data_IF_298614761735
#
_entry.id   IF_298614761735
#
_cell.length_a   1.000
_cell.length_b   1.000
_cell.length_c   1.000
_cell.angle_alpha   90.00
_cell.angle_beta   90.00
_cell.angle_gamma   90.00
#
_symmetry.space_group_name_H-M   'P 1'
#
loop_
_entity.id
_entity.type
_entity.pdbx_description
1 polymer ?
#
# COMPACT_ATOMS: atom_id res chain seq x y z
N UNK A 1 -15.47 -2.57 5.15
CA UNK A 1 -15.90 -2.78 4.55
C UNK A 1 -16.01 -1.59 3.51
N UNK A 2 -16.59 -1.66 2.16
CA UNK A 2 -17.12 -0.54 1.47
C UNK A 2 -18.51 0.00 1.29
N UNK A 3 -18.60 1.07 2.09
CA UNK A 3 -19.90 1.17 2.59
C UNK A 3 -21.24 1.74 0.94
N UNK A 4 -20.57 2.46 0.47
CA UNK A 4 -20.95 2.57 -1.01
C UNK A 4 -21.14 1.63 -1.71
N UNK A 5 -20.37 0.18 -1.89
CA UNK A 5 -20.31 -0.89 -2.67
C UNK A 5 -21.42 -1.47 -2.26
N UNK A 6 -21.75 -2.05 -0.76
CA UNK A 6 -22.76 -2.35 0.20
C UNK A 6 -24.06 -1.90 -0.03
N UNK A 7 -24.59 -0.71 -0.30
CA UNK A 7 -25.36 -0.03 -0.44
C UNK A 7 -26.07 -0.70 -2.03
N UNK A 8 -25.18 0.18 -3.14
CA UNK A 8 -24.93 -0.23 -4.42
C UNK A 8 -25.85 -1.84 -4.65
N UNK A 9 -24.70 -2.82 -4.23
CA UNK A 9 -25.30 -4.24 -3.85
C UNK A 9 -26.61 -4.57 -3.66
N UNK A 10 -27.30 -3.96 -3.03
CA UNK A 10 -28.60 -3.92 -2.03
C UNK A 10 -29.47 -3.19 -2.37
N UNK A 11 -29.32 -2.04 -3.58
CA UNK A 11 -30.51 -1.39 -3.35
C UNK A 11 -31.45 -1.55 -3.95
N UNK A 12 -31.86 -2.78 -4.52
CA UNK A 12 -33.08 -3.07 -5.24
C UNK A 12 -33.92 -4.08 -3.54
N UNK A 13 -33.33 -4.29 -2.67
CA UNK A 13 -34.00 -4.84 -1.65
C UNK A 13 -34.33 -3.72 -0.84
N UNK A 14 -33.89 -2.87 -0.92
CA UNK A 14 -34.79 -1.31 0.12
C UNK A 14 -35.99 -0.78 0.05
N UNK A 15 -36.78 -0.48 0.93
CA UNK A 15 -38.30 -0.16 1.11
C UNK A 15 -37.47 1.38 1.27
N UNK A 16 -38.41 2.42 0.91
CA UNK A 16 -38.87 3.52 1.26
C UNK A 16 -38.04 4.58 2.46
N UNK A 17 -38.24 3.48 3.52
CA UNK A 17 -37.48 3.68 4.84
C UNK A 17 -36.00 3.46 4.83
N UNK A 18 -35.94 2.61 4.43
CA UNK A 18 -34.27 2.53 4.20
C UNK A 18 -33.68 3.08 3.13
N UNK A 19 -34.39 3.68 2.24
CA UNK A 19 -33.96 4.59 1.36
C UNK A 19 -33.55 6.17 1.48
N UNK A 20 -34.48 6.41 2.15
CA UNK A 20 -34.40 7.69 3.35
C UNK A 20 -33.51 7.37 3.68
N UNK A 21 -33.15 6.83 5.10
CA UNK A 21 -32.12 6.68 5.55
C UNK A 21 -30.71 6.18 4.72
N UNK A 22 -30.79 5.28 4.35
CA UNK A 22 -29.41 5.67 3.05
C UNK A 22 -29.19 6.93 2.85
N UNK A 23 -29.97 7.55 1.86
CA UNK A 23 -29.89 9.07 1.26
C UNK A 23 -29.02 9.75 2.44
N UNK A 24 -30.01 10.10 3.18
CA UNK A 24 -29.14 10.70 4.47
C UNK A 24 -27.80 10.43 5.21
N UNK A 25 -27.46 8.86 4.88
CA UNK A 25 -26.12 8.69 5.29
C UNK A 25 -25.03 8.74 4.60
N UNK A 26 -25.46 8.60 3.27
CA UNK A 26 -24.13 8.84 2.11
C UNK A 26 -24.35 10.72 2.11
N UNK A 27 -25.13 11.33 1.80
CA UNK A 27 -25.48 12.91 1.97
C UNK A 27 -24.55 13.60 2.91
N UNK A 28 -24.63 13.08 4.04
CA UNK A 28 -24.04 13.00 5.52
C UNK A 28 -23.34 12.27 6.32
N UNK A 29 -22.16 11.52 6.12
CA UNK A 29 -22.05 10.92 6.28
C UNK A 29 -20.86 10.63 7.91
N UNK A 30 -20.35 12.50 7.88
CA UNK A 30 -19.69 13.02 9.11
C UNK A 30 -20.93 13.37 10.15
N UNK A 31 -22.09 13.53 9.75
CA UNK A 31 -23.27 13.96 10.71
C UNK A 31 -23.37 12.70 11.15
N UNK A 32 -24.12 11.90 10.34
CA UNK A 32 -24.50 10.80 10.42
C UNK A 32 -23.14 9.94 11.72
N UNK A 33 -22.29 9.90 11.37
CA UNK A 33 -20.80 8.95 12.67
C UNK A 33 -21.06 10.28 13.53
N UNK A 34 -21.44 10.94 13.72
CA UNK A 34 -21.24 11.63 15.26
C UNK A 34 -22.97 11.34 16.35
N UNK A 35 -23.77 10.94 15.41
CA UNK A 35 -25.18 10.85 16.01
C UNK A 35 -25.09 9.42 17.13
N UNK A 36 -25.59 9.36 17.98
CA UNK A 36 -26.31 8.19 18.68
C UNK A 36 -27.67 7.60 17.61
N UNK A 37 -27.71 6.17 17.77
CA UNK A 37 -29.12 5.63 17.36
C UNK A 37 -30.19 6.20 17.28
N UNK A 38 -30.77 7.00 19.00
CA UNK A 38 -31.98 7.57 19.30
C UNK A 38 -31.68 8.70 18.15
N UNK A 39 -30.68 9.10 18.23
CA UNK A 39 -30.18 11.00 17.57
C UNK A 39 -30.83 10.95 16.17
N UNK A 40 -30.23 9.54 15.64
CA UNK A 40 -30.29 9.55 14.18
C UNK A 40 -31.51 8.74 13.58
N UNK A 41 -32.52 8.33 14.72
CA UNK A 41 -33.65 7.67 14.53
C UNK A 41 -34.69 9.19 14.55
N UNK A 42 -34.46 10.07 15.65
CA UNK A 42 -35.44 11.20 15.60
C UNK A 42 -35.07 12.28 14.25
N UNK A 43 -33.84 12.05 13.89
CA UNK A 43 -33.79 13.03 12.73
C UNK A 43 -34.17 12.74 11.78
N UNK A 44 -34.57 11.12 11.34
CA UNK A 44 -34.76 10.57 10.11
C UNK A 44 -36.67 10.43 10.31
N UNK A 45 -37.07 10.85 11.36
CA UNK A 45 -38.44 10.46 11.80
C UNK A 45 -38.57 8.55 11.79
N UNK A 46 -37.61 7.87 11.94
CA UNK A 46 -37.96 6.53 11.59
C UNK A 46 -37.89 5.73 13.23
N UNK A 47 -37.79 4.50 13.60
CA UNK A 47 -37.45 3.51 14.77
C UNK A 47 -35.97 3.15 14.64
N UNK A 48 -35.75 3.27 15.64
CA UNK A 48 -34.25 2.90 16.21
C UNK A 48 -34.19 1.40 15.23
N UNK A 49 -34.82 0.47 15.57
CA UNK A 49 -35.14 -1.07 14.75
C UNK A 49 -35.16 -1.36 13.26
N UNK A 50 -35.58 -0.03 12.43
CA UNK A 50 -35.48 0.39 11.31
C UNK A 50 -33.22 0.77 11.40
N UNK A 51 -32.91 1.45 11.46
CA UNK A 51 -31.62 1.45 11.21
C UNK A 51 -31.11 0.54 11.75
N UNK A 52 -31.20 -0.29 12.76
CA UNK A 52 -30.77 -1.36 12.80
C UNK A 52 -30.64 -2.78 12.29
N UNK A 53 -31.83 -3.00 11.65
CA UNK A 53 -32.29 -3.98 10.67
C UNK A 53 -31.68 -3.11 9.29
N UNK A 54 -31.54 -1.85 8.77
CA UNK A 54 -30.88 -1.45 7.62
C UNK A 54 -29.17 -2.01 7.53
N UNK A 55 -28.84 -1.62 8.64
CA UNK A 55 -27.36 -2.20 9.55
C UNK A 55 -26.83 -3.31 8.59
N UNK A 56 -27.96 -4.48 9.33
CA UNK A 56 -27.61 -5.79 9.25
C UNK A 56 -27.80 -6.14 7.44
N UNK A 57 -28.91 -5.61 7.23
CA UNK A 57 -29.52 -5.76 5.29
C UNK A 57 -28.17 -4.82 4.55
N UNK A 58 -27.26 -4.02 4.96
CA UNK A 58 -25.70 -4.10 4.60
C UNK A 58 -24.99 -4.70 4.95
N UNK A 59 -25.19 -5.78 5.35
CA UNK A 59 -24.12 -7.11 5.91
C UNK A 59 -23.19 -6.30 7.27
N UNK A 60 -23.39 -5.52 7.87
CA UNK A 60 -22.64 -4.81 9.07
C UNK A 60 -23.46 -5.68 9.90
N UNK A 61 -22.70 -5.60 11.02
CA UNK A 61 -22.77 -6.57 12.58
C UNK A 61 -24.19 -5.71 13.53
N UNK A 62 -23.67 -3.98 12.94
CA UNK A 62 -25.37 -3.39 13.94
C UNK A 62 -24.60 -1.86 13.40
N UNK A 63 -25.11 -0.90 14.27
CA UNK A 63 -25.17 0.43 13.95
C UNK A 63 -23.92 1.13 14.53
N UNK A 64 -23.03 0.11 15.72
CA UNK A 64 -21.68 0.61 15.84
C UNK A 64 -20.83 0.42 14.68
N UNK A 65 -20.71 -0.15 13.70
CA UNK A 65 -20.27 -0.88 12.26
C UNK A 65 -21.13 -0.01 11.73
N UNK A 66 -21.59 0.19 11.53
CA UNK A 66 -22.49 1.46 10.62
C UNK A 66 -21.29 3.11 10.71
N UNK A 67 -21.29 3.35 12.27
CA UNK A 67 -20.87 4.79 12.24
C UNK A 67 -19.40 4.44 12.00
N UNK A 68 -18.76 2.92 12.30
CA UNK A 68 -17.17 2.97 11.87
C UNK A 68 -16.99 3.09 10.33
N UNK A 69 -17.63 2.59 9.37
CA UNK A 69 -17.61 2.29 8.16
C UNK A 69 -18.17 3.98 7.41
N UNK A 70 -19.11 4.86 8.27
CA UNK A 70 -19.46 6.32 7.92
C UNK A 70 -18.26 7.04 8.10
N UNK A 71 -17.58 6.87 9.38
CA UNK A 71 -16.59 7.53 9.74
C UNK A 71 -15.23 7.60 8.65
N UNK A 72 -14.91 6.09 8.21
CA UNK A 72 -13.82 5.79 7.03
C UNK A 72 -14.33 6.24 5.90
N UNK A 73 -15.80 6.58 5.29
CA UNK A 73 -15.99 7.51 3.96
C UNK A 73 -16.11 8.95 4.21
N UNK A 74 -16.15 9.40 6.07
CA UNK A 74 -15.56 10.90 5.47
C UNK A 74 -14.17 11.29 5.54
N UNK A 75 -13.08 10.30 6.54
CA UNK A 75 -12.20 10.37 6.29
C UNK A 75 -11.47 10.25 4.66
N UNK A 76 -12.30 8.69 4.02
CA UNK A 76 -11.64 9.01 2.30
C UNK A 76 -12.60 10.14 1.32
N UNK A 77 -13.47 10.80 1.87
CA UNK A 77 -14.03 12.19 1.18
C UNK A 77 -13.47 13.20 1.70
N UNK A 78 -12.90 13.77 2.70
CA UNK A 78 -12.00 14.56 3.26
C UNK A 78 -10.43 14.65 2.51
N UNK A 79 -10.29 12.84 2.55
CA UNK A 79 -8.70 13.17 1.64
C UNK A 79 -9.08 13.38 -0.12
N UNK A 80 -10.03 12.96 -0.57
CA UNK A 80 -10.73 12.78 -1.64
C UNK A 80 -10.93 14.29 -2.06
N UNK A 81 -11.49 15.60 -1.12
CA UNK A 81 -12.09 16.84 -0.98
C UNK A 81 -10.46 17.88 -1.22
N UNK A 82 -9.47 17.06 -0.29
CA UNK A 82 -7.99 17.77 -0.43
C UNK A 82 -7.61 17.37 -1.79
N UNK A 83 -7.51 16.19 -2.50
CA UNK A 83 -7.53 15.80 -3.86
C UNK A 83 -8.02 16.81 -4.65
N UNK A 84 -9.14 17.14 -4.61
CA UNK A 84 -10.32 17.70 -5.54
C UNK A 84 -10.66 18.91 -5.86
N UNK A 85 -9.70 19.87 -4.31
CA UNK A 85 -9.80 21.22 -4.13
C UNK A 85 -8.62 22.19 -4.13
N UNK A 86 -7.01 21.41 -4.45
CA UNK A 86 -6.00 22.13 -4.28
C UNK A 86 -4.87 21.23 -4.52
N UNK A 87 -4.92 20.64 -5.22
CA UNK A 87 -3.90 20.37 -6.34
C UNK A 87 -3.47 20.89 -7.48
N UNK A 88 -2.47 22.04 -7.39
CA UNK A 88 -1.93 22.68 -8.74
C UNK A 88 -0.97 21.60 -8.96
N UNK A 89 -1.51 20.61 -10.02
CA UNK A 89 -0.96 19.50 -10.20
C UNK A 89 0.60 19.40 -10.22
N UNK A 90 0.75 20.76 -11.12
CA UNK A 90 2.29 21.10 -11.62
C UNK A 90 2.97 21.49 -10.30
N UNK A 91 2.39 22.67 -9.44
CA UNK A 91 3.30 22.57 -8.74
C UNK A 91 3.94 21.10 -7.26
N UNK A 92 2.60 20.32 -6.94
CA UNK A 92 2.91 19.31 -6.38
C UNK A 92 3.93 18.46 -6.94
N UNK A 93 3.51 17.89 -8.41
CA UNK A 93 4.67 17.33 -9.04
C UNK A 93 6.00 17.74 -9.05
N UNK A 94 6.26 19.17 -9.30
CA UNK A 94 7.44 19.71 -9.13
C UNK A 94 7.90 19.98 -7.88
N UNK A 95 7.47 19.89 -6.61
CA UNK A 95 7.58 19.68 -5.26
C UNK A 95 8.18 18.33 -5.26
N UNK A 96 7.29 17.34 -5.40
CA UNK A 96 7.69 15.41 -5.80
C UNK A 96 9.31 15.50 -6.38
N UNK A 97 9.45 15.61 -7.64
CA UNK A 97 10.38 15.97 -8.28
C UNK A 97 11.57 16.88 -7.42
N UNK A 98 11.59 17.65 -6.99
CA UNK A 98 12.25 18.89 -6.96
C UNK A 98 13.02 17.65 -5.01
N UNK A 99 12.30 17.48 -4.35
CA UNK A 99 12.63 16.54 -2.75
C UNK A 99 13.02 15.47 -3.57
N UNK A 100 12.80 14.65 -4.80
CA UNK A 100 13.37 13.63 -5.11
C UNK A 100 14.84 13.55 -5.86
N UNK A 101 14.84 14.92 -6.41
CA UNK A 101 16.09 15.06 -6.72
C UNK A 101 17.02 15.59 -5.57
N UNK A 102 16.79 16.53 -4.60
CA UNK A 102 17.39 16.60 -3.53
C UNK A 102 17.65 15.52 -2.59
N UNK A 103 16.91 14.88 -2.45
CA UNK A 103 17.22 13.13 -1.88
C UNK A 103 18.50 12.47 -2.02
N UNK A 104 17.95 12.26 -3.89
CA UNK A 104 19.28 11.31 -4.88
C UNK A 104 20.66 12.29 -4.67
N UNK A 105 20.68 13.46 -4.54
CA UNK A 105 21.91 14.29 -4.56
C UNK A 105 22.23 14.23 -3.59
N UNK A 106 21.71 13.62 -1.96
CA UNK A 106 22.33 13.97 -0.62
C UNK A 106 23.24 12.23 -0.64
N UNK A 107 22.46 10.91 -1.53
CA UNK A 107 23.03 10.04 -1.37
C UNK A 107 24.90 9.47 -1.79
N UNK A 108 25.63 8.86 -0.43
CA UNK A 108 26.81 8.94 -1.06
C UNK A 108 26.48 7.37 -1.69
N UNK A 109 26.69 6.98 -2.83
CA UNK A 109 26.27 6.08 -3.86
C UNK A 109 27.49 5.09 -3.93
N UNK A 110 28.84 5.72 -3.83
CA UNK A 110 29.81 4.93 -4.24
C UNK A 110 29.97 3.48 -3.68
N UNK A 111 29.87 3.28 -2.40
CA UNK A 111 29.69 1.99 -2.07
C UNK A 111 28.76 0.74 -2.78
N UNK A 112 27.58 1.27 -2.68
CA UNK A 112 26.59 0.68 -3.55
C UNK A 112 27.27 0.09 -5.30
N UNK A 113 27.61 0.96 -5.91
CA UNK A 113 28.59 1.06 -7.11
C UNK A 113 29.33 0.38 -6.83
N UNK A 114 30.66 0.03 -5.94
CA UNK A 114 31.10 -0.84 -6.02
C UNK A 114 31.13 -2.60 -5.51
N UNK A 115 30.08 -2.18 -4.79
CA UNK A 115 29.21 -3.55 -5.06
C UNK A 115 28.54 -4.20 -6.07
N UNK A 116 28.01 -3.06 -6.97
CA UNK A 116 27.60 -3.29 -7.95
C UNK A 116 28.65 -4.12 -8.85
N UNK A 117 29.88 -3.47 -9.38
CA UNK A 117 31.07 -3.61 -10.17
C UNK A 117 31.54 -4.94 -9.72
N UNK A 118 31.19 -5.57 -8.70
CA UNK A 118 31.94 -6.83 -8.18
C UNK A 118 30.94 -7.98 -8.10
N UNK A 119 29.31 -7.66 -8.51
CA UNK A 119 27.89 -8.26 -8.44
C UNK A 119 28.64 -9.21 -9.31
N UNK A 120 28.85 -10.25 -9.46
CA UNK A 120 28.10 -11.71 -10.54
C UNK A 120 27.09 -12.16 -10.65
N UNK A 121 25.68 -12.06 -10.17
CA UNK A 121 24.37 -11.79 -10.28
C UNK A 121 23.84 -10.91 -9.45
N UNK A 122 22.62 -9.98 -10.00
CA UNK A 122 22.05 -9.57 -9.42
C UNK A 122 20.45 -10.06 -9.37
N UNK A 123 19.69 -10.11 -8.23
CA UNK A 123 18.76 -11.01 -8.14
C UNK A 123 17.84 -9.90 -8.29
N UNK A 124 16.82 -9.79 -9.10
CA UNK A 124 15.49 -8.28 -8.23
C UNK A 124 14.15 -9.68 -7.91
N UNK A 125 13.83 -8.63 -6.84
CA UNK A 125 12.43 -9.36 -6.29
C UNK A 125 11.25 -8.10 -6.17
N UNK A 126 10.10 -8.55 -6.64
CA UNK A 126 8.99 -7.44 -6.82
C UNK A 126 7.78 -7.99 -6.08
N UNK A 127 7.10 -6.87 -5.15
CA UNK A 127 5.83 -7.30 -5.06
C UNK A 127 4.40 -6.38 -5.30
N UNK A 128 4.34 -7.00 -6.62
CA UNK A 128 3.07 -6.07 -7.44
C UNK A 128 3.59 -6.01 -8.86
N UNK A 129 2.17 -5.82 -9.43
CA UNK A 129 2.13 -5.30 -10.87
C UNK A 129 3.56 -4.09 -10.67
N UNK A 130 3.36 -2.99 -10.86
CA UNK A 130 3.91 -1.46 -10.33
C UNK A 130 5.45 -1.77 -10.58
N UNK A 131 5.30 -2.76 -9.42
CA UNK A 131 6.84 -2.85 -8.88
C UNK A 131 7.73 -3.84 -10.25
N UNK A 132 7.32 -5.01 -10.50
CA UNK A 132 7.52 -5.90 -11.52
C UNK A 132 8.15 -4.96 -12.75
N UNK A 133 7.11 -4.03 -13.29
CA UNK A 133 7.79 -2.95 -14.52
C UNK A 133 8.67 -2.41 -14.11
N UNK A 134 9.33 -2.03 -12.66
CA UNK A 134 10.63 -1.49 -11.92
C UNK A 134 11.12 -2.37 -12.46
N UNK A 135 11.02 -3.97 -11.86
CA UNK A 135 11.99 -4.77 -11.97
C UNK A 135 12.51 -5.45 -13.40
N UNK A 136 11.10 -5.13 -14.14
CA UNK A 136 11.86 -5.56 -15.60
C UNK A 136 12.87 -4.10 -16.50
N UNK A 137 12.42 -3.13 -15.97
CA UNK A 137 13.39 -1.75 -16.24
C UNK A 137 14.75 -2.08 -15.77
N UNK A 138 14.70 -2.13 -14.30
CA UNK A 138 16.20 -2.59 -13.91
C UNK A 138 16.72 -3.72 -14.36
N UNK A 139 16.69 -4.72 -14.62
CA UNK A 139 17.15 -5.97 -15.12
C UNK A 139 17.32 -5.41 -16.38
N UNK A 140 16.66 -4.96 -17.31
CA UNK A 140 16.85 -3.94 -18.52
C UNK A 140 18.05 -3.28 -18.62
N UNK A 141 18.56 -2.11 -17.60
CA UNK A 141 19.22 -1.26 -17.30
C UNK A 141 20.66 -2.23 -17.14
N UNK A 142 20.65 -3.22 -15.86
CA UNK A 142 21.94 -4.00 -15.74
C UNK A 142 22.15 -4.20 -17.14
N UNK A 143 21.61 -4.92 -17.78
CA UNK A 143 21.81 -5.57 -19.27
C UNK A 143 22.77 -4.97 -19.91
N UNK A 144 22.58 -3.82 -20.33
CA UNK A 144 22.75 -2.16 -21.24
C UNK A 144 24.36 -2.40 -20.12
N UNK A 145 24.47 -2.71 -19.24
CA UNK A 145 26.11 -2.08 -18.98
C UNK A 145 26.78 -3.68 -18.54
N UNK A 146 26.51 -4.85 -18.96
CA UNK A 146 26.62 -5.71 -18.80
C UNK A 146 26.64 -6.38 -17.75
N UNK A 147 26.12 -6.16 -16.76
CA UNK A 147 25.64 -6.76 -15.23
C UNK A 147 24.60 -8.02 -15.21
N UNK A 148 24.71 -9.09 -15.06
CA UNK A 148 23.86 -10.30 -15.10
C UNK A 148 22.59 -10.46 -14.02
N UNK A 149 21.42 -10.06 -14.65
CA UNK A 149 20.15 -9.92 -13.44
C UNK A 149 19.19 -10.94 -14.17
N UNK A 150 18.45 -11.54 -12.90
CA UNK A 150 17.52 -12.37 -12.78
C UNK A 150 16.56 -11.89 -12.25
N UNK A 151 15.27 -11.84 -12.73
CA UNK A 151 14.06 -11.10 -11.90
C UNK A 151 13.64 -12.82 -11.54
N UNK A 152 13.46 -12.88 -9.41
CA UNK A 152 12.36 -13.46 -9.36
C UNK A 152 10.90 -13.72 -9.68
N UNK A 153 10.31 -14.76 -9.53
CA UNK A 153 8.82 -14.99 -9.60
C UNK A 153 8.16 -13.94 -8.21
N UNK A 154 7.31 -13.29 -7.99
CA UNK A 154 7.02 -13.00 -6.89
C UNK A 154 6.20 -14.08 -5.95
N UNK A 155 7.01 -15.07 -5.51
CA UNK A 155 6.23 -15.77 -4.64
C UNK A 155 7.74 -15.84 -3.69
N UNK A 156 7.00 -16.69 -2.70
CA UNK A 156 8.13 -16.59 -1.34
C UNK A 156 8.99 -17.69 -1.88
N UNK A 157 8.81 -19.10 -2.50
CA UNK A 157 9.36 -20.33 -2.60
C UNK A 157 11.01 -20.03 -3.34
N UNK A 158 10.58 -19.14 -4.78
CA UNK A 158 11.62 -18.30 -4.93
C UNK A 158 12.75 -17.86 -4.31
N UNK A 159 12.41 -16.86 -3.32
CA UNK A 159 13.36 -16.19 -2.43
C UNK A 159 14.30 -16.81 -1.41
N UNK A 160 13.02 -18.16 -0.92
CA UNK A 160 13.57 -19.40 0.02
C UNK A 160 15.05 -20.00 -0.61
N UNK A 161 14.39 -20.21 -2.03
CA UNK A 161 15.51 -21.39 -2.94
C UNK A 161 16.76 -19.95 -3.03
N UNK A 162 16.57 -18.85 -3.35
CA UNK A 162 17.44 -18.02 -3.16
C UNK A 162 18.74 -18.22 -2.21
N UNK A 163 17.84 -18.02 -1.25
CA UNK A 163 18.75 -18.18 -0.28
C UNK A 163 19.72 -19.38 0.27
N UNK A 164 19.16 -20.59 -0.51
CA UNK A 164 20.36 -21.79 -0.54
C UNK A 164 20.98 -21.71 -1.78
N UNK A 165 21.38 -21.01 -2.60
CA UNK A 165 21.92 -20.60 -3.70
C UNK A 165 22.83 -19.71 -3.89
N UNK A 166 22.75 -18.57 -3.34
CA UNK A 166 23.07 -17.13 -3.32
C UNK A 166 24.63 -17.15 -3.25
N UNK A 167 25.32 -16.72 -4.18
CA UNK A 167 27.45 -16.72 -4.25
C UNK A 167 27.86 -15.47 -3.21
N UNK A 168 29.08 -15.54 -2.91
CA UNK A 168 29.50 -14.40 -2.32
C UNK A 168 29.42 -13.20 -3.43
N UNK A 169 29.35 -11.96 -3.15
CA UNK A 169 29.47 -11.06 -4.03
C UNK A 169 27.71 -10.97 -5.16
N UNK A 170 26.94 -11.33 -4.65
CA UNK A 170 25.69 -11.88 -5.45
C UNK A 170 25.22 -10.49 -4.55
N UNK A 171 23.94 -10.06 -5.52
CA UNK A 171 23.09 -9.01 -4.85
C UNK A 171 21.72 -9.15 -5.21
N UNK A 172 21.13 -8.63 -3.98
CA UNK A 172 19.16 -9.09 -3.80
C UNK A 172 18.71 -7.64 -4.14
N UNK A 173 17.55 -7.27 -4.92
CA UNK A 173 16.97 -5.96 -5.01
C UNK A 173 15.63 -6.08 -4.76
N UNK A 174 15.16 -5.50 -3.91
CA UNK A 174 14.04 -5.91 -3.36
C UNK A 174 12.80 -4.32 -3.70
N UNK A 175 11.69 -5.04 -4.38
CA UNK A 175 11.05 -3.84 -5.11
C UNK A 175 9.54 -3.93 -4.43
N UNK A 176 9.42 -3.40 -2.92
CA UNK A 176 8.36 -3.33 -2.21
C UNK A 176 7.50 -1.96 -1.75
N UNK A 177 6.58 -1.70 -2.39
CA UNK A 177 5.74 -0.08 -2.11
C UNK A 177 5.56 0.27 -0.70
N UNK A 178 4.59 -1.09 -0.34
CA UNK A 178 4.36 -1.08 0.72
C UNK A 178 5.46 -1.25 2.21
N UNK A 179 6.26 -1.82 1.71
CA UNK A 179 7.85 -2.27 2.38
C UNK A 179 7.16 -3.45 3.89
N UNK A 180 6.06 -4.22 4.05
CA UNK A 180 5.47 -5.10 4.81
C UNK A 180 4.55 -6.27 4.13
N UNK A 181 5.87 -7.20 3.56
CA UNK A 181 5.24 -8.52 3.41
C UNK A 181 5.66 -9.37 4.08
N UNK A 182 5.24 -9.82 5.66
CA UNK A 182 5.59 -10.43 6.41
C UNK A 182 6.56 -12.17 6.10
N UNK A 183 5.37 -12.53 5.20
CA UNK A 183 6.20 -13.92 4.47
C UNK A 183 7.80 -13.57 3.88
N UNK A 184 7.60 -12.29 3.58
CA UNK A 184 8.88 -12.08 2.57
C UNK A 184 10.14 -11.79 3.49
N UNK A 185 9.87 -10.82 4.42
CA UNK A 185 10.47 -10.33 5.65
C UNK A 185 11.52 -11.60 6.15
N UNK A 186 10.28 -12.71 6.87
CA UNK A 186 11.02 -14.27 7.11
C UNK A 186 12.18 -14.66 6.31
N UNK A 187 11.60 -14.42 5.41
CA UNK A 187 12.62 -15.16 4.44
C UNK A 187 14.17 -14.37 4.29
N UNK A 188 13.98 -12.97 4.15
CA UNK A 188 15.11 -12.13 4.09
C UNK A 188 15.86 -11.91 5.13
N UNK A 189 15.16 -12.22 6.48
CA UNK A 189 16.11 -12.68 7.50
C UNK A 189 16.46 -13.84 7.74
N UNK A 190 16.02 -15.06 7.71
CA UNK A 190 17.07 -16.30 6.95
C UNK A 190 18.11 -15.82 6.25
N UNK A 191 18.22 -15.70 5.06
CA UNK A 191 19.37 -15.12 4.07
C UNK A 191 20.13 -13.97 4.92
N UNK A 192 19.61 -13.13 5.73
CA UNK A 192 20.52 -12.44 6.45
C UNK A 192 21.42 -13.09 7.40
N UNK A 193 20.51 -14.05 8.19
CA UNK A 193 21.14 -14.60 9.16
C UNK A 193 22.29 -15.34 8.63
N UNK A 194 22.07 -16.32 7.50
CA UNK A 194 23.25 -17.60 7.26
C UNK A 194 23.71 -16.93 6.07
N UNK A 195 24.04 -15.69 5.96
CA UNK A 195 24.72 -15.60 4.34
C UNK A 195 24.78 -14.34 4.75
N UNK A 196 25.94 -13.59 4.87
CA UNK A 196 27.10 -12.50 5.19
C UNK A 196 26.99 -11.59 3.99
N UNK A 197 26.89 -12.24 3.09
CA UNK A 197 27.69 -12.26 1.41
C UNK A 197 26.72 -11.01 0.77
N UNK A 198 25.30 -11.94 0.59
CA UNK A 198 24.30 -11.24 -0.11
C UNK A 198 24.53 -9.35 0.19
N UNK A 199 24.60 -8.74 -0.65
CA UNK A 199 23.96 -7.41 -0.52
C UNK A 199 22.29 -6.96 -0.67
N UNK A 200 21.80 -6.48 0.31
CA UNK A 200 20.61 -6.58 0.08
C UNK A 200 20.42 -4.72 0.29
N UNK A 201 19.41 -4.82 -1.18
CA UNK A 201 19.43 -3.14 -1.71
C UNK A 201 17.49 -3.42 -1.55
N UNK A 202 16.84 -2.55 -1.10
CA UNK A 202 15.62 -2.11 -1.37
C UNK A 202 15.10 -0.83 -1.68
N UNK A 203 14.06 -1.15 -2.19
CA UNK A 203 12.91 0.20 -2.67
C UNK A 203 11.88 0.06 -2.52
N UNK A 204 11.44 1.31 -1.50
CA UNK A 204 10.39 1.40 -0.84
C UNK A 204 9.76 2.42 -0.65
N UNK A 205 8.73 2.58 -0.04
CA UNK A 205 7.96 3.88 -0.09
C UNK A 205 8.20 4.39 1.15
N UNK A 206 7.94 5.90 1.38
CA UNK A 206 8.70 6.78 2.44
C UNK A 206 8.11 6.09 3.75
N UNK A 207 7.56 5.23 4.22
CA UNK A 207 6.84 4.38 5.25
C UNK A 207 7.94 4.07 6.20
N UNK A 208 7.82 3.73 7.46
CA UNK A 208 8.44 3.30 7.97
C UNK A 208 8.66 1.61 8.15
N UNK A 209 9.40 1.20 7.05
CA UNK A 209 9.72 -0.26 6.76
C UNK A 209 10.32 -1.12 7.05
N UNK A 210 10.64 -2.34 7.50
CA UNK A 210 10.95 -3.35 7.94
C UNK A 210 12.12 -4.44 7.15
N UNK A 211 11.74 -3.96 5.91
CA UNK A 211 13.01 -4.31 4.65
C UNK A 211 13.71 -3.29 4.58
N UNK A 212 13.58 -2.14 4.55
CA UNK A 212 14.71 -1.07 4.54
C UNK A 212 15.70 -1.21 5.81
N UNK A 213 14.81 -1.52 7.03
CA UNK A 213 16.48 -1.66 8.54
C UNK A 213 16.92 -2.65 8.34
N UNK A 214 16.95 -4.02 7.20
CA UNK A 214 17.51 -5.04 6.78
C UNK A 214 18.33 -4.71 6.11
N UNK A 215 18.17 -3.52 5.05
CA UNK A 215 18.90 -3.36 4.02
C UNK A 215 20.41 -2.70 3.83
N UNK A 216 21.56 -3.12 3.14
CA UNK A 216 22.89 -2.47 3.39
C UNK A 216 22.27 -1.48 2.40
N UNK A 217 21.72 -1.59 1.57
CA UNK A 217 21.10 -0.02 0.80
C UNK A 217 19.63 -0.01 0.67
N UNK A 218 19.61 1.24 0.86
CA UNK A 218 17.55 1.30 0.93
C UNK A 218 17.36 3.01 0.26
N UNK A 219 16.05 2.59 -0.75
CA UNK A 219 16.00 3.79 -1.13
C UNK A 219 14.57 4.38 -0.71
N UNK A 220 14.09 5.18 -1.41
CA UNK A 220 12.42 5.45 -0.90
C UNK A 220 12.11 6.11 -2.38
N UNK A 221 10.82 6.10 -2.43
CA UNK A 221 10.11 6.54 -3.61
C UNK A 221 8.29 6.36 -3.62
#
# INVERSE_FOLDING_TARGET
MNLEAAVMKNKEAFNETDKAIVSYLLQYPEAASKLSLMELAQKLYVSKSAIFRLSKKLGLSGFSELKFELSELTAKKAQREKYAQGLNFDANLQKILEESVKYFKGLNLTDLFNDLDRAETIYIYSTGWQQQIIAEYLAHSFFLIGKKAIILPSARDEVSMLGRSVKTNDMLFVISFGGFNKTILEELKKIDAVNNQLKLVSLTSWQPGKIASLSNYSFFF
#
